data_IF_352570261486
#
_entry.id   IF_352570261486
#
_cell.length_a   1.000
_cell.length_b   1.000
_cell.length_c   1.000
_cell.angle_alpha   90.00
_cell.angle_beta   90.00
_cell.angle_gamma   90.00
#
_symmetry.space_group_name_H-M   'P 1'
#
loop_
_entity.id
_entity.type
_entity.pdbx_description
1 polymer ?
#
# COMPACT_ATOMS: atom_id res chain seq x y z
N UNK A 1 -20.97 -22.22 -20.44
CA UNK A 1 -20.15 -22.47 -18.99
C UNK A 1 -20.79 -21.09 -18.64
N UNK A 2 -21.33 -20.84 -17.18
CA UNK A 2 -21.07 -19.64 -16.47
C UNK A 2 -19.87 -19.02 -16.40
N UNK A 3 -19.42 -18.00 -16.71
CA UNK A 3 -18.00 -17.64 -15.94
C UNK A 3 -18.38 -16.82 -14.52
N UNK A 4 -17.58 -18.05 -13.89
CA UNK A 4 -17.70 -17.70 -12.65
C UNK A 4 -16.93 -16.22 -12.67
N UNK A 5 -17.81 -15.03 -11.95
CA UNK A 5 -16.79 -14.09 -11.44
C UNK A 5 -15.55 -14.40 -10.66
N UNK A 6 -14.80 -13.66 -11.04
CA UNK A 6 -12.99 -13.85 -10.48
C UNK A 6 -13.11 -13.22 -9.12
N UNK A 7 -13.94 -12.12 -8.61
CA UNK A 7 -13.62 -11.55 -7.65
C UNK A 7 -15.10 -12.15 -6.43
N UNK A 8 -13.91 -12.87 -5.27
CA UNK A 8 -14.84 -13.86 -4.41
C UNK A 8 -15.57 -13.04 -3.28
N UNK A 9 -15.49 -11.44 -3.31
CA UNK A 9 -15.87 -10.78 -2.24
C UNK A 9 -15.80 -9.18 -2.73
N UNK A 10 -16.37 -8.23 -2.32
CA UNK A 10 -16.27 -7.18 -2.50
C UNK A 10 -16.50 -6.67 -1.23
N UNK A 11 -15.91 -5.41 -1.02
CA UNK A 11 -15.75 -4.57 0.47
C UNK A 11 -16.27 -3.08 0.30
N UNK A 12 -17.49 -2.46 0.88
CA UNK A 12 -17.09 -1.04 1.43
C UNK A 12 -16.62 -0.61 2.89
N UNK A 13 -15.61 -0.32 3.13
CA UNK A 13 -14.82 -0.05 3.61
C UNK A 13 -15.01 1.86 4.26
N UNK A 14 -15.90 1.78 5.28
CA UNK A 14 -15.91 3.35 5.52
C UNK A 14 -14.64 3.91 6.49
N UNK A 15 -14.32 5.13 6.22
CA UNK A 15 -13.08 5.20 7.04
C UNK A 15 -13.79 6.90 7.14
N UNK A 16 -13.17 7.21 8.57
CA UNK A 16 -13.79 8.32 9.14
C UNK A 16 -12.52 8.78 9.43
N UNK A 17 -11.29 9.44 8.62
CA UNK A 17 -10.24 10.08 8.90
C UNK A 17 -10.69 11.65 8.99
N UNK A 18 -11.82 11.65 9.55
CA UNK A 18 -12.14 13.25 9.52
C UNK A 18 -11.56 14.48 8.24
N UNK A 19 -11.49 15.72 8.16
CA UNK A 19 -10.89 16.74 7.52
C UNK A 19 -9.58 16.97 7.36
N UNK A 20 -8.68 15.99 8.27
CA UNK A 20 -7.70 15.91 8.11
C UNK A 20 -7.34 14.92 7.17
N UNK A 21 -6.70 15.50 6.09
CA UNK A 21 -6.36 14.32 4.66
C UNK A 21 -7.38 13.06 4.31
N UNK A 22 -7.29 12.80 2.81
CA UNK A 22 -8.14 12.65 2.15
C UNK A 22 -7.01 10.65 2.19
N UNK A 23 -6.02 10.15 2.68
CA UNK A 23 -5.49 9.44 2.93
C UNK A 23 -6.04 7.74 2.82
N UNK A 24 -6.09 7.19 1.69
CA UNK A 24 -7.08 5.81 1.66
C UNK A 24 -6.29 4.82 2.54
N UNK A 25 -4.59 4.66 2.75
CA UNK A 25 -4.29 4.27 3.95
C UNK A 25 -4.72 3.49 4.80
N UNK A 26 -5.84 4.21 5.99
CA UNK A 26 -6.78 3.55 6.55
C UNK A 26 -7.88 2.66 6.10
N UNK A 27 -8.13 3.21 5.44
CA UNK A 27 -9.16 2.01 4.77
C UNK A 27 -8.50 0.66 4.07
N UNK A 28 -7.48 0.84 3.41
CA UNK A 28 -6.20 -0.21 2.87
C UNK A 28 -6.17 -1.02 4.58
N UNK A 29 -5.32 -0.62 5.58
CA UNK A 29 -4.95 -1.49 6.66
C UNK A 29 -6.72 -1.94 7.39
N UNK A 30 -7.55 -1.12 7.85
CA UNK A 30 -8.54 -1.72 8.14
C UNK A 30 -9.30 -2.75 7.36
N UNK A 31 -8.92 -2.59 5.88
CA UNK A 31 -9.46 -3.84 4.91
C UNK A 31 -9.07 -5.48 5.34
N UNK A 32 -7.92 -5.36 5.49
CA UNK A 32 -7.35 -6.21 5.56
C UNK A 32 -6.91 -6.63 7.30
N UNK A 33 -7.11 -6.07 8.47
CA UNK A 33 -7.36 -6.46 9.27
C UNK A 33 -8.82 -7.14 9.75
N UNK A 34 -10.20 -6.24 9.44
CA UNK A 34 -11.03 -7.15 9.14
C UNK A 34 -11.64 -7.96 8.64
N UNK A 35 -11.38 -8.59 7.52
CA UNK A 35 -11.33 -9.18 6.50
C UNK A 35 -10.27 -10.65 5.91
N UNK A 36 -9.42 -10.27 6.83
CA UNK A 36 -8.22 -11.55 6.63
C UNK A 36 -7.27 -11.95 7.70
N UNK A 37 -7.63 -13.03 8.21
CA UNK A 37 -6.52 -13.42 9.41
C UNK A 37 -5.21 -14.35 8.38
N UNK A 38 -5.31 -14.68 7.35
CA UNK A 38 -3.95 -15.04 6.32
C UNK A 38 -4.30 -14.18 4.90
N UNK A 39 -3.56 -13.48 4.83
CA UNK A 39 -3.36 -11.74 3.57
C UNK A 39 -3.06 -13.17 2.43
N UNK A 40 -2.92 -12.68 1.09
CA UNK A 40 -2.77 -12.97 -0.30
C UNK A 40 -0.99 -12.80 0.18
N UNK A 41 -0.42 -14.11 -0.75
CA UNK A 41 1.25 -13.28 -0.75
C UNK A 41 1.42 -12.24 -1.45
N UNK A 42 0.84 -11.65 -2.40
CA UNK A 42 0.87 -10.23 -2.90
C UNK A 42 -0.42 -9.60 -2.71
N UNK A 43 -0.55 -8.43 -2.04
CA UNK A 43 -1.70 -7.19 -2.58
C UNK A 43 -1.37 -6.39 -2.99
N UNK A 44 -2.30 -5.85 -3.72
CA UNK A 44 -2.11 -4.48 -4.72
C UNK A 44 -3.31 -3.87 -3.52
N UNK A 45 -2.66 -2.27 -3.50
CA UNK A 45 -3.30 -0.97 -3.14
C UNK A 45 -4.08 -0.01 -4.93
N UNK A 46 -4.89 0.16 -5.23
CA UNK A 46 -5.12 0.82 -6.16
C UNK A 46 -5.84 2.18 -5.51
N UNK A 47 -5.54 3.56 -5.95
CA UNK A 47 -6.24 4.80 -5.96
C UNK A 47 -7.51 4.47 -6.81
N UNK A 48 -8.89 5.43 -6.67
CA UNK A 48 -9.65 5.14 -8.10
C UNK A 48 -9.27 5.98 -9.21
N UNK A 49 -8.28 6.82 -9.02
CA UNK A 49 -7.55 7.71 -10.01
C UNK A 49 -5.87 7.17 -10.25
N UNK A 50 -5.76 5.88 -10.15
CA UNK A 50 -4.30 4.96 -10.18
C UNK A 50 -4.28 5.21 -11.73
N UNK A 51 -4.47 4.91 -12.79
CA UNK A 51 -4.37 5.58 -13.89
C UNK A 51 -3.24 7.03 -13.99
N UNK A 52 -3.39 7.93 -13.16
CA UNK A 52 -3.40 9.04 -13.47
C UNK A 52 -1.73 8.65 -12.58
N UNK A 53 -1.44 8.14 -11.72
CA UNK A 53 -0.57 8.26 -10.55
C UNK A 53 0.52 7.02 -10.83
N UNK A 54 0.08 6.05 -11.47
CA UNK A 54 1.12 5.14 -11.89
C UNK A 54 2.08 4.93 -13.07
N UNK A 55 3.04 4.47 -12.92
CA UNK A 55 3.67 3.84 -14.44
C UNK A 55 3.27 2.82 -14.86
N UNK A 56 2.42 2.41 -15.55
CA UNK A 56 2.09 0.88 -16.07
C UNK A 56 2.95 0.01 -16.71
N UNK A 57 4.35 0.76 -17.19
CA UNK A 57 5.51 -0.08 -17.33
C UNK A 57 6.22 -0.46 -16.44
N UNK A 58 6.14 0.05 -15.11
CA UNK A 58 6.39 0.01 -13.59
C UNK A 58 6.08 -1.38 -13.25
N UNK A 59 4.46 -1.21 -13.06
CA UNK A 59 3.66 -2.48 -12.99
C UNK A 59 4.09 -3.36 -13.80
N UNK A 60 3.92 -3.55 -14.78
CA UNK A 60 4.24 -4.83 -15.56
C UNK A 60 5.60 -5.22 -15.20
N UNK A 61 6.52 -4.73 -15.20
CA UNK A 61 7.88 -5.41 -14.46
C UNK A 61 7.62 -6.14 -13.20
N UNK A 62 6.73 -4.99 -11.61
CA UNK A 62 6.65 -5.71 -10.58
C UNK A 62 5.72 -6.99 -10.77
N UNK A 63 4.66 -6.63 -11.61
CA UNK A 63 3.86 -8.33 -12.05
C UNK A 63 4.76 -9.45 -12.58
N UNK A 64 6.01 -9.34 -13.54
CA UNK A 64 6.56 -10.18 -14.18
C UNK A 64 7.78 -10.74 -12.55
N UNK A 65 8.38 -9.60 -11.88
CA UNK A 65 9.09 -9.81 -10.61
C UNK A 65 8.36 -11.25 -9.55
N UNK A 66 6.91 -10.63 -9.70
CA UNK A 66 6.09 -11.66 -9.05
C UNK A 66 6.15 -13.23 -9.53
N UNK A 67 5.67 -12.97 -10.57
CA UNK A 67 5.60 -14.61 -12.01
C UNK A 67 6.93 -15.31 -11.57
N UNK A 68 7.64 -14.71 -11.94
CA UNK A 68 9.08 -15.43 -11.47
C UNK A 68 9.68 -15.42 -9.97
N UNK A 69 8.79 -15.37 -9.18
CA UNK A 69 8.94 -15.32 -7.88
C UNK A 69 10.75 -14.58 -7.69
N UNK A 70 10.92 -13.44 -8.12
CA UNK A 70 12.21 -12.52 -8.29
C UNK A 70 11.77 -11.56 -7.06
N UNK A 71 10.88 -11.03 -6.69
CA UNK A 71 10.43 -9.87 -5.74
C UNK A 71 11.06 -9.76 -4.39
N UNK A 72 12.16 -9.30 -4.11
CA UNK A 72 12.39 -9.57 -2.68
C UNK A 72 12.25 -8.46 -1.57
N UNK A 73 11.24 -7.57 -1.79
CA UNK A 73 10.99 -6.31 -1.31
C UNK A 73 9.43 -6.54 -0.75
N UNK A 74 9.57 -5.66 0.74
CA UNK A 74 8.13 -6.18 1.17
C UNK A 74 7.37 -5.13 1.22
N UNK A 75 7.64 -4.05 0.28
CA UNK A 75 6.59 -3.60 -0.32
C UNK A 75 7.74 -2.36 -1.17
N UNK A 76 6.71 -2.32 -2.46
CA UNK A 76 6.68 -1.90 -3.56
C UNK A 76 5.74 -0.56 -3.75
N UNK A 77 6.91 0.98 -4.13
CA UNK A 77 5.48 1.70 -4.15
C UNK A 77 5.44 1.92 -5.91
N UNK A 78 4.01 1.63 -6.42
CA UNK A 78 4.12 1.90 -8.07
C UNK A 78 3.70 3.12 -8.71
N UNK A 79 3.13 4.28 -7.61
CA UNK A 79 2.88 5.62 -7.79
C UNK A 79 4.28 6.26 -7.95
N UNK A 80 3.91 6.99 -9.27
CA UNK A 80 5.70 7.86 -9.89
C UNK A 80 5.23 9.27 -9.09
N UNK A 81 5.13 9.81 -8.22
CA UNK A 81 4.85 11.12 -7.27
C UNK A 81 5.48 10.33 -6.28
N UNK A 82 7.12 10.57 -5.83
CA UNK A 82 8.00 10.24 -4.83
C UNK A 82 8.09 11.14 -3.92
N UNK A 83 7.56 11.26 -2.21
CA UNK A 83 8.37 12.12 -1.62
C UNK A 83 9.36 11.93 -1.09
N UNK A 84 10.79 12.87 -0.88
CA UNK A 84 11.98 12.81 -0.58
C UNK A 84 11.96 11.95 1.14
N UNK A 85 12.39 10.93 0.59
CA UNK A 85 12.74 10.30 1.64
C UNK A 85 13.11 10.98 2.81
N UNK A 86 12.16 11.56 3.86
CA UNK A 86 12.85 11.93 5.14
C UNK A 86 12.49 11.78 6.47
N UNK A 87 13.34 11.78 7.53
CA UNK A 87 13.48 11.55 8.79
C UNK A 87 12.78 12.59 9.80
N UNK A 88 11.81 12.95 9.86
CA UNK A 88 11.24 13.91 10.65
C UNK A 88 11.19 13.40 12.55
N UNK A 89 10.75 14.25 13.13
CA UNK A 89 11.06 13.85 14.59
C UNK A 89 9.77 13.18 14.70
N UNK A 90 8.61 13.28 14.29
CA UNK A 90 7.04 12.82 13.98
C UNK A 90 7.39 11.20 13.47
N UNK A 91 7.47 11.54 12.84
CA UNK A 91 8.12 9.79 11.58
C UNK A 91 8.83 8.94 12.48
N UNK A 92 9.61 9.73 13.49
CA UNK A 92 10.42 8.83 13.47
C UNK A 92 9.96 8.19 15.02
N UNK A 93 8.61 9.04 15.56
CA UNK A 93 7.95 8.57 17.08
C UNK A 93 6.90 7.72 16.20
N UNK A 94 6.32 7.77 15.62
CA UNK A 94 5.42 6.65 14.84
C UNK A 94 6.07 5.58 14.12
N UNK A 95 7.55 5.57 13.79
CA UNK A 95 8.17 4.46 13.31
C UNK A 95 8.42 3.46 15.00
N UNK A 96 8.71 4.36 16.46
CA UNK A 96 9.60 3.97 17.09
C UNK A 96 8.18 3.01 18.05
N UNK A 97 7.11 3.56 17.45
CA UNK A 97 5.80 3.16 18.48
C UNK A 97 5.16 1.79 18.10
N UNK A 98 5.78 1.73 16.41
CA UNK A 98 4.74 0.83 15.73
C UNK A 98 6.17 -0.34 15.75
N UNK A 99 7.26 -0.24 15.82
CA UNK A 99 8.25 -1.19 15.82
C UNK A 99 8.91 -1.47 17.01
N UNK A 100 8.76 -0.94 17.69
CA UNK A 100 9.47 -0.79 19.28
C UNK A 100 11.54 -0.85 19.02
N UNK A 101 11.41 -0.03 17.55
CA UNK A 101 12.89 0.60 17.45
C UNK A 101 12.92 1.77 16.70
N UNK A 102 14.04 2.16 16.79
CA UNK A 102 14.07 3.50 15.70
C UNK A 102 14.39 3.04 14.04
N UNK A 103 14.26 3.76 13.14
CA UNK A 103 14.63 3.53 11.75
C UNK A 103 15.61 3.57 11.75
N UNK A 104 16.74 2.53 10.96
CA UNK A 104 17.94 2.17 10.18
C UNK A 104 18.53 3.23 8.87
N UNK A 105 17.17 4.30 8.57
CA UNK A 105 17.32 4.69 7.47
C UNK A 105 16.31 5.62 7.21
N UNK A 106 16.67 6.86 6.18
CA UNK A 106 15.58 7.69 5.95
C UNK A 106 14.09 7.02 5.78
N UNK A 107 12.95 7.48 6.32
CA UNK A 107 11.48 6.52 5.26
C UNK A 107 11.40 7.02 4.45
N UNK A 108 10.90 6.38 3.44
CA UNK A 108 10.21 6.93 2.15
C UNK A 108 9.21 6.98 2.89
N UNK A 109 8.13 8.16 2.32
CA UNK A 109 6.62 7.94 2.75
C UNK A 109 6.17 8.12 1.23
N UNK A 110 4.68 7.26 0.89
CA UNK A 110 3.99 7.71 -0.25
C UNK A 110 2.98 9.04 0.44
N UNK A 111 2.71 9.69 -0.77
CA UNK A 111 1.78 11.00 -0.67
C UNK A 111 1.06 11.08 0.42
N UNK A 112 0.75 9.43 0.75
CA UNK A 112 -0.52 9.44 1.79
C UNK A 112 -0.27 9.18 3.17
N UNK A 113 1.16 9.36 3.61
CA UNK A 113 1.68 9.33 4.89
C UNK A 113 2.03 10.81 5.17
#
# INVERSE_FOLDING_TARGET
GTLSSPFRNVYSIPVNDGDTRRDECSAYLRHLVDHYSDPADYTFFFQADAGDHMQWGYLSLVMRAIDQHTLQAPFVHLNHPRLVASLSPCREEVFRRVFGRGPRQMLGSYCCA
#
